data_IF_696528458027
#
_entry.id   IF_696528458027
#
_cell.length_a   1.000
_cell.length_b   1.000
_cell.length_c   1.000
_cell.angle_alpha   90.00
_cell.angle_beta   90.00
_cell.angle_gamma   90.00
#
_symmetry.space_group_name_H-M   'P 1'
#
loop_
_entity.id
_entity.type
_entity.pdbx_description
1 polymer ?
#
# COMPACT_ATOMS: atom_id res chain seq x y z
N UNK A 1 -14.97 -8.19 -4.96
CA UNK A 1 -13.85 -7.25 -4.86
C UNK A 1 -14.17 -6.80 -3.66
N UNK A 2 -15.07 -6.76 -2.90
CA UNK A 2 -14.82 -5.59 -1.15
C UNK A 2 -14.39 -7.07 -0.12
N UNK A 3 -15.21 -7.98 -1.00
CA UNK A 3 -14.24 -9.41 -0.05
C UNK A 3 -12.99 -9.53 -0.12
N UNK A 4 -12.48 -8.98 -1.31
CA UNK A 4 -11.03 -9.64 -1.58
C UNK A 4 -10.31 -8.71 -0.74
N UNK A 5 -10.36 -7.49 -0.30
CA UNK A 5 -10.00 -6.46 0.33
C UNK A 5 -9.92 -7.08 1.60
N UNK A 6 -11.38 -6.96 1.63
CA UNK A 6 -11.77 -7.66 3.47
C UNK A 6 -10.74 -8.92 4.27
N UNK A 7 -10.19 -9.66 3.39
CA UNK A 7 -9.24 -11.02 3.19
C UNK A 7 -8.16 -10.30 3.36
N UNK A 8 -7.47 -9.48 2.43
CA UNK A 8 -6.04 -8.97 2.41
C UNK A 8 -6.17 -8.43 4.12
N UNK A 9 -7.41 -7.52 4.31
CA UNK A 9 -6.86 -6.51 5.88
C UNK A 9 -6.91 -7.89 6.94
N UNK A 10 -7.48 -8.63 7.10
CA UNK A 10 -7.77 -10.03 7.60
C UNK A 10 -6.24 -10.24 8.24
N UNK A 11 -5.12 -10.04 7.18
CA UNK A 11 -3.57 -10.97 7.19
C UNK A 11 -3.05 -9.54 8.42
N UNK A 12 -2.04 -10.17 9.27
CA UNK A 12 -1.12 -9.82 10.10
C UNK A 12 0.07 -8.83 9.31
N UNK A 13 -0.03 -9.56 7.98
CA UNK A 13 1.30 -8.41 7.44
C UNK A 13 0.36 -7.08 6.45
N UNK A 14 0.65 -6.52 6.06
CA UNK A 14 0.62 -5.01 5.64
C UNK A 14 1.76 -4.39 5.29
N UNK A 15 2.33 -4.95 3.91
CA UNK A 15 3.71 -4.55 3.24
C UNK A 15 3.31 -3.49 2.29
N UNK A 16 2.85 -3.96 1.08
CA UNK A 16 2.08 -3.76 -0.10
C UNK A 16 1.28 -4.76 -0.52
N UNK A 17 0.02 -4.14 -1.31
CA UNK A 17 -0.99 -4.78 -2.17
C UNK A 17 -1.49 -4.79 -3.53
N UNK A 18 -1.44 -5.63 -4.37
CA UNK A 18 -1.38 -5.04 -5.64
C UNK A 18 -3.04 -4.98 -6.40
N UNK A 19 -3.00 -4.39 -6.63
CA UNK A 19 -4.88 -4.36 -7.30
C UNK A 19 -5.09 -3.79 -8.85
N UNK A 20 -5.87 -5.26 -9.60
CA UNK A 20 -5.62 -4.69 -11.10
C UNK A 20 -6.86 -4.39 -11.26
N UNK A 21 -7.50 -3.29 -11.30
CA UNK A 21 -8.61 -2.70 -12.43
C UNK A 21 -8.76 -1.69 -13.23
N UNK A 22 -9.55 -1.57 -13.76
CA UNK A 22 -9.59 -0.08 -14.60
C UNK A 22 -10.76 0.80 -14.35
N UNK A 23 -11.35 0.49 -13.21
CA UNK A 23 -12.62 1.37 -12.61
C UNK A 23 -11.77 2.58 -11.46
N UNK A 24 -12.03 2.99 -11.65
CA UNK A 24 -11.50 3.91 -11.12
C UNK A 24 -12.45 4.18 -9.12
N UNK A 25 -13.42 3.92 -9.51
CA UNK A 25 -13.87 4.12 -8.40
C UNK A 25 -13.27 2.81 -7.50
N UNK A 26 -13.22 1.96 -8.07
CA UNK A 26 -12.67 0.23 -7.45
C UNK A 26 -11.40 0.82 -6.98
N UNK A 27 -10.56 1.62 -7.38
CA UNK A 27 -9.08 1.77 -7.39
C UNK A 27 -8.77 2.66 -6.01
N UNK A 28 -9.75 3.68 -5.59
CA UNK A 28 -9.91 4.97 -4.66
C UNK A 28 -10.29 4.20 -3.47
N UNK A 29 -10.85 3.00 -3.73
CA UNK A 29 -12.05 2.47 -2.63
C UNK A 29 -10.76 1.38 -2.44
N UNK A 30 -10.03 0.89 -3.13
CA UNK A 30 -8.44 0.10 -2.34
C UNK A 30 -8.16 0.52 -1.83
N UNK A 31 -7.96 1.95 -2.15
CA UNK A 31 -6.57 3.10 -1.23
C UNK A 31 -6.94 3.69 -0.08
N UNK A 32 -8.82 3.71 -0.03
CA UNK A 32 -8.97 3.87 1.32
C UNK A 32 -9.21 2.92 2.14
N UNK A 33 -9.64 1.76 1.83
CA UNK A 33 -9.69 0.55 2.56
C UNK A 33 -8.69 -0.54 2.74
N UNK A 34 -7.53 -0.60 2.13
CA UNK A 34 -6.62 -1.73 2.34
C UNK A 34 -5.72 -0.83 3.66
N UNK A 35 -5.25 -1.77 4.58
CA UNK A 35 -4.66 -1.45 5.53
C UNK A 35 -3.49 -1.65 5.26
N UNK A 36 -2.19 -1.04 4.41
CA UNK A 36 -1.03 -1.78 3.80
C UNK A 36 -0.47 -0.67 3.72
N UNK A 37 0.78 -0.59 3.72
CA UNK A 37 2.07 0.38 3.57
C UNK A 37 2.18 1.07 2.30
N UNK A 38 1.63 0.23 1.23
CA UNK A 38 1.56 1.10 -0.43
C UNK A 38 0.56 -0.15 -0.98
N UNK A 39 -0.30 0.66 -1.56
CA UNK A 39 -1.18 0.30 -3.01
C UNK A 39 -0.85 0.65 -4.04
N UNK A 40 -0.38 -1.08 -5.18
CA UNK A 40 0.16 -0.83 -5.95
C UNK A 40 -0.79 -1.16 -7.33
N UNK A 41 -1.65 -0.11 -8.22
CA UNK A 41 -2.74 -0.01 -8.81
C UNK A 41 -1.97 -0.61 -10.47
N UNK A 42 -2.47 -2.00 -10.97
CA UNK A 42 -2.17 -2.69 -12.19
C UNK A 42 -0.72 -2.87 -11.96
N UNK A 43 -0.25 -2.99 -11.30
CA UNK A 43 1.33 -4.12 -11.37
C UNK A 43 1.24 -5.02 -9.81
N UNK A 44 1.80 -5.66 -9.80
CA UNK A 44 2.71 -6.34 -8.74
C UNK A 44 2.91 -6.34 -7.16
N UNK A 45 2.82 -6.19 -5.97
CA UNK A 45 2.90 -5.45 -4.76
C UNK A 45 4.49 -5.75 -4.63
N UNK A 46 5.28 -6.05 -5.60
CA UNK A 46 6.74 -5.55 -5.40
C UNK A 46 7.45 -4.79 -6.10
N UNK A 47 6.60 -3.91 -6.59
CA UNK A 47 7.02 -2.45 -7.08
C UNK A 47 7.86 -2.09 -6.08
N UNK A 48 8.75 -0.82 -6.47
CA UNK A 48 9.33 0.06 -5.67
C UNK A 48 10.53 1.08 -6.57
N UNK A 49 10.79 2.32 -6.11
CA UNK A 49 11.32 2.95 -6.60
C UNK A 49 12.46 3.76 -5.47
N UNK A 50 13.28 4.27 -5.62
CA UNK A 50 14.28 4.35 -4.58
C UNK A 50 13.33 6.13 -4.29
N UNK A 51 13.26 6.63 -4.08
CA UNK A 51 12.09 8.02 -3.31
C UNK A 51 11.04 7.56 -2.82
N UNK A 52 10.70 6.70 -3.26
CA UNK A 52 9.07 6.39 -2.62
C UNK A 52 9.15 6.06 -1.36
N UNK A 53 8.60 6.22 -0.74
CA UNK A 53 8.43 5.65 1.20
C UNK A 53 7.96 4.08 1.00
N UNK A 54 8.62 3.53 1.40
CA UNK A 54 8.37 2.04 1.25
C UNK A 54 8.42 1.34 3.22
N UNK A 55 7.43 0.61 3.26
CA UNK A 55 7.74 -0.05 4.62
C UNK A 55 6.47 -0.26 4.58
N UNK A 56 5.71 -1.47 5.79
CA UNK A 56 4.53 -1.59 6.44
C UNK A 56 3.92 -1.71 7.37
N UNK A 57 3.10 -2.08 7.46
CA UNK A 57 2.29 -1.84 8.79
C UNK A 57 1.54 -3.76 9.18
N UNK A 58 0.94 -3.49 10.57
CA UNK A 58 0.89 -4.52 11.32
C UNK A 58 1.84 -5.59 11.74
N UNK A 59 2.55 -6.79 10.73
CA UNK A 59 3.45 -7.31 11.27
C UNK A 59 4.54 -7.19 9.79
N UNK A 60 4.27 -6.55 9.13
CA UNK A 60 5.67 -6.21 8.20
C UNK A 60 6.55 -4.95 8.39
N UNK A 61 6.24 -4.20 9.70
CA UNK A 61 7.77 -3.75 10.06
C UNK A 61 7.16 -1.98 10.45
N UNK A 62 7.75 -1.38 10.93
CA UNK A 62 8.00 -0.20 11.36
C UNK A 62 8.40 0.68 10.70
N UNK A 63 7.53 2.19 10.97
CA UNK A 63 8.32 3.10 9.83
C UNK A 63 8.17 3.18 8.39
N UNK A 64 8.98 3.90 7.42
CA UNK A 64 9.16 3.79 6.34
C UNK A 64 10.66 4.03 6.14
N UNK A 65 11.25 3.41 4.74
CA UNK A 65 12.54 3.73 4.28
C UNK A 65 12.21 4.93 3.50
N UNK A 66 13.50 5.80 2.80
CA UNK A 66 13.08 6.86 2.35
C UNK A 66 13.51 8.21 2.96
N UNK A 67 14.99 9.05 2.30
CA UNK A 67 14.92 10.10 3.24
C UNK A 67 14.31 10.88 3.95
N UNK A 68 12.88 11.39 3.13
CA UNK A 68 11.56 12.28 3.70
C UNK A 68 10.86 11.37 4.36
N UNK A 69 10.56 9.72 4.16
CA UNK A 69 10.26 9.30 5.44
C UNK A 69 10.74 9.22 6.70
N UNK A 70 12.01 8.93 6.81
CA UNK A 70 12.70 8.89 8.35
C UNK A 70 11.74 9.92 9.35
N UNK A 71 11.82 11.28 8.60
CA UNK A 71 11.65 12.59 9.19
C UNK A 71 9.99 12.33 9.74
N UNK A 72 9.49 11.13 9.22
CA UNK A 72 7.49 11.12 9.30
C UNK A 72 7.32 10.17 10.20
N UNK A 73 8.79 9.51 11.09
CA UNK A 73 8.21 7.96 11.49
C UNK A 73 7.11 8.04 12.50
N UNK A 74 6.41 8.99 12.81
CA UNK A 74 5.62 9.22 13.69
C UNK A 74 4.29 9.36 13.23
N UNK A 75 4.15 8.55 12.07
CA UNK A 75 2.93 8.76 10.99
C UNK A 75 2.76 7.67 10.46
N UNK A 76 1.42 6.51 10.10
CA UNK A 76 1.95 6.13 9.18
C UNK A 76 1.35 6.48 7.57
N UNK A 77 2.36 5.88 6.92
CA UNK A 77 2.52 6.67 5.23
C UNK A 77 1.68 5.63 4.18
N UNK A 78 1.05 5.66 3.30
CA UNK A 78 0.82 5.20 2.49
C UNK A 78 0.78 5.51 0.89
N UNK A 79 1.43 4.58 0.24
CA UNK A 79 2.07 4.81 -1.36
C UNK A 79 0.47 4.44 -2.37
N UNK A 80 -0.18 4.92 -3.39
CA UNK A 80 -0.41 5.15 -4.43
C UNK A 80 -0.35 5.23 -5.47
N UNK A 81 0.06 3.76 -6.31
CA UNK A 81 0.99 3.94 -7.65
C UNK A 81 -0.07 3.06 -8.85
N UNK A 82 -0.43 3.93 -9.46
CA UNK A 82 -1.43 3.56 -10.89
C UNK A 82 -0.09 3.35 -12.40
N UNK A 83 -0.45 1.89 -12.69
CA UNK A 83 0.07 1.50 -13.60
C UNK A 83 -0.64 1.83 -14.70
N UNK A 84 -0.34 2.87 -15.93
CA UNK A 84 -1.14 3.00 -17.13
C UNK A 84 -0.69 1.92 -17.88
#
# INVERSE_FOLDING_TARGET
FEQGINTINQSRFGLQAGVYTQNLNKMLYAWDHLHVGGVIINDVPTFRVDNMPYGGVKDSGLGREGIHSAIRDMQEERLLAIKQ
#
